data_IF_045932870351
#
_entry.id   IF_045932870351
#
_cell.length_a   1.000
_cell.length_b   1.000
_cell.length_c   1.000
_cell.angle_alpha   90.00
_cell.angle_beta   90.00
_cell.angle_gamma   90.00
#
_symmetry.space_group_name_H-M   'P 1'
#
loop_
_entity.id
_entity.type
_entity.pdbx_description
1 polymer ?
#
# COMPACT_ATOMS: atom_id res chain seq x y z
N UNK A 1 -0.37 8.95 -7.07
CA UNK A 1 -0.47 10.03 -7.61
C UNK A 1 -0.80 11.00 -6.03
N UNK A 2 -0.05 12.28 -5.79
CA UNK A 2 -0.60 12.93 -4.74
C UNK A 2 -1.89 13.40 -5.10
N UNK A 3 -3.05 13.61 -3.63
CA UNK A 3 -4.47 13.60 -4.14
C UNK A 3 -4.55 14.71 -2.65
N UNK A 4 -3.89 15.53 -2.06
CA UNK A 4 -4.07 16.08 -1.18
C UNK A 4 -5.18 17.40 -1.75
N UNK A 5 -4.64 18.11 -2.85
CA UNK A 5 -5.35 19.30 -3.41
C UNK A 5 -6.55 18.37 -4.16
N UNK A 6 -6.92 17.17 -4.52
CA UNK A 6 -8.18 16.98 -4.87
C UNK A 6 -8.54 16.91 -3.93
N UNK A 7 -8.41 16.10 -2.87
CA UNK A 7 -9.43 15.77 -1.93
C UNK A 7 -9.66 16.53 -0.54
N UNK A 8 -9.08 17.65 -0.34
CA UNK A 8 -8.45 18.08 0.82
C UNK A 8 -8.27 17.31 2.07
N UNK A 9 -7.53 18.35 2.50
CA UNK A 9 -7.53 17.76 4.04
C UNK A 9 -8.70 16.50 4.70
N UNK A 10 -9.97 16.92 4.41
CA UNK A 10 -11.21 15.81 5.47
C UNK A 10 -11.10 15.05 4.26
N UNK A 11 -10.95 15.13 2.74
CA UNK A 11 -11.14 13.35 2.06
C UNK A 11 -9.96 12.68 2.07
N UNK A 12 -8.66 13.36 2.32
CA UNK A 12 -7.45 12.23 2.89
C UNK A 12 -7.69 11.59 4.13
N UNK A 13 -8.01 12.28 5.28
CA UNK A 13 -8.72 11.82 6.68
C UNK A 13 -9.47 11.00 6.41
N UNK A 14 -10.74 10.90 5.51
CA UNK A 14 -12.03 9.87 5.02
C UNK A 14 -11.68 8.80 4.31
N UNK A 15 -10.46 8.98 3.33
CA UNK A 15 -10.66 7.64 2.47
C UNK A 15 -9.19 7.35 3.52
N UNK A 16 -8.22 7.10 4.01
CA UNK A 16 -7.29 7.02 5.02
C UNK A 16 -8.30 6.14 6.30
N UNK A 17 -8.90 6.72 6.73
CA UNK A 17 -9.77 6.17 7.66
C UNK A 17 -10.56 4.54 6.85
N UNK A 18 -10.93 4.76 5.87
CA UNK A 18 -11.39 3.24 5.33
C UNK A 18 -10.71 2.33 5.11
N UNK A 19 -9.28 3.03 4.48
CA UNK A 19 -8.14 1.93 4.19
C UNK A 19 -8.33 1.10 5.50
N UNK A 20 -7.78 2.27 6.75
CA UNK A 20 -7.32 1.38 8.18
C UNK A 20 -8.73 0.48 8.76
N UNK A 21 -9.96 0.85 8.54
CA UNK A 21 -10.90 0.24 9.21
C UNK A 21 -11.33 -0.89 8.14
N UNK A 22 -11.71 -0.50 7.56
CA UNK A 22 -12.38 -1.55 6.48
C UNK A 22 -11.57 -2.87 5.39
N UNK A 23 -10.21 -2.04 5.25
CA UNK A 23 -9.69 -2.71 4.11
C UNK A 23 -8.20 -3.30 5.25
N UNK A 24 -7.95 -3.08 6.51
CA UNK A 24 -7.23 -3.51 7.40
C UNK A 24 -7.62 -3.83 8.71
N UNK A 25 -8.91 -3.77 8.76
CA UNK A 25 -9.23 -4.60 10.24
C UNK A 25 -9.00 -3.52 10.92
N UNK A 26 -8.88 -2.68 11.44
CA UNK A 26 -7.85 -1.62 12.45
C UNK A 26 -8.81 -1.04 13.18
N UNK A 27 -8.74 -0.45 14.32
CA UNK A 27 -9.48 0.73 14.66
C UNK A 27 -8.73 1.61 14.62
N UNK A 28 -9.71 2.75 14.22
CA UNK A 28 -9.35 4.11 14.25
C UNK A 28 -9.34 4.79 15.36
N UNK A 29 -7.60 5.82 15.98
CA UNK A 29 -7.45 6.44 16.70
C UNK A 29 -8.92 7.21 17.50
N UNK A 30 -9.35 7.49 18.78
CA UNK A 30 -10.62 8.02 18.93
C UNK A 30 -10.55 9.53 18.98
N UNK A 31 -9.41 10.46 18.65
CA UNK A 31 -9.36 11.59 18.39
C UNK A 31 -9.80 12.16 16.81
N UNK A 32 -9.57 10.72 16.14
CA UNK A 32 -9.78 11.02 14.77
C UNK A 32 -10.91 12.01 13.98
N UNK A 33 -11.18 12.86 13.52
CA UNK A 33 -12.03 13.53 12.80
C UNK A 33 -12.20 12.78 11.56
N UNK A 34 -12.68 11.90 11.14
CA UNK A 34 -12.66 11.35 9.80
C UNK A 34 -13.82 10.34 9.71
N UNK A 35 -14.35 10.15 8.48
CA UNK A 35 -14.98 9.51 8.28
C UNK A 35 -15.57 8.54 6.95
N UNK A 36 -15.03 7.16 7.68
CA UNK A 36 -14.99 5.77 6.58
C UNK A 36 -15.82 5.75 5.76
N UNK A 37 -17.39 5.97 6.15
CA UNK A 37 -18.28 5.39 5.18
C UNK A 37 -17.90 6.94 3.54
N UNK A 38 -17.68 8.03 3.77
CA UNK A 38 -17.55 9.26 3.38
C UNK A 38 -15.81 8.63 2.24
N UNK A 39 -15.11 8.15 2.81
CA UNK A 39 -14.11 7.76 2.49
C UNK A 39 -13.62 6.81 1.70
N UNK A 40 -14.97 5.49 1.87
CA UNK A 40 -15.27 4.28 0.69
C UNK A 40 -15.71 5.04 -0.93
N UNK A 41 -16.70 5.86 -0.45
CA UNK A 41 -17.18 6.69 -1.76
C UNK A 41 -16.17 7.24 -2.54
N UNK A 42 -15.23 8.10 -2.07
CA UNK A 42 -14.04 8.55 -2.69
C UNK A 42 -12.86 7.18 -3.33
N UNK A 43 -12.87 6.17 -2.23
CA UNK A 43 -11.98 5.46 -2.95
C UNK A 43 -12.56 4.12 -4.38
N UNK A 44 -14.12 4.47 -3.90
CA UNK A 44 -14.68 3.58 -5.14
C UNK A 44 -14.42 4.46 -6.35
N UNK A 45 -14.52 5.65 -6.36
CA UNK A 45 -14.47 6.80 -7.30
C UNK A 45 -12.46 6.94 -7.88
N UNK A 46 -11.17 7.39 -7.37
CA UNK A 46 -10.40 7.88 -7.40
C UNK A 46 -9.49 6.49 -7.14
N UNK A 47 -9.85 5.64 -6.19
CA UNK A 47 -8.07 4.89 -5.64
C UNK A 47 -8.75 3.57 -6.38
N UNK A 48 -10.20 2.78 -6.42
CA UNK A 48 -10.08 1.60 -6.90
C UNK A 48 -9.47 1.23 -8.55
N UNK A 49 -9.51 2.55 -9.15
CA UNK A 49 -9.25 2.60 -11.03
C UNK A 49 -7.47 1.59 -10.52
N UNK A 50 -6.60 2.08 -9.19
CA UNK A 50 -5.57 1.35 -9.61
C UNK A 50 -5.32 0.38 -8.32
N UNK A 51 -6.19 0.43 -7.50
CA UNK A 51 -6.12 -0.92 -6.49
C UNK A 51 -7.14 -1.59 -6.26
N UNK A 52 -7.91 -1.77 -7.27
CA UNK A 52 -9.02 -2.74 -7.12
C UNK A 52 -10.48 -2.12 -6.41
N UNK A 53 -11.56 -2.57 -6.51
CA UNK A 53 -12.73 -2.39 -5.68
C UNK A 53 -12.84 -2.80 -4.32
N UNK A 54 -11.59 -4.07 -4.42
CA UNK A 54 -11.73 -4.71 -2.85
C UNK A 54 -10.15 -4.31 -2.37
N UNK A 55 -10.19 -3.33 -3.34
CA UNK A 55 -8.11 -3.08 -2.97
C UNK A 55 -7.17 -3.64 -2.61
N UNK A 56 -6.88 -4.69 -3.17
CA UNK A 56 -6.29 -5.84 -3.98
C UNK A 56 -4.91 -5.72 -4.58
N UNK A 57 -5.07 -4.25 -5.05
CA UNK A 57 -3.88 -3.39 -5.96
C UNK A 57 -3.90 -4.14 -7.74
N UNK A 58 -2.95 -3.77 -8.24
CA UNK A 58 -2.82 -4.03 -9.59
C UNK A 58 -1.22 -4.37 -9.97
N UNK A 59 -0.56 -5.72 -9.81
CA UNK A 59 0.73 -5.86 -10.06
C UNK A 59 1.29 -5.32 -11.15
N UNK A 60 0.30 -5.47 -12.25
CA UNK A 60 0.97 -4.16 -13.60
C UNK A 60 1.03 -2.82 -13.75
N UNK A 61 0.29 -1.93 -12.83
CA UNK A 61 0.52 -0.28 -12.37
C UNK A 61 1.53 -0.85 -10.83
N UNK A 62 2.20 -1.65 -10.74
CA UNK A 62 3.08 -1.51 -9.78
C UNK A 62 2.04 -1.17 -7.83
N UNK A 63 0.47 -1.16 -8.40
CA UNK A 63 -0.22 -1.04 -6.99
C UNK A 63 -0.43 -1.94 -6.41
N UNK A 64 0.09 -1.71 -4.93
CA UNK A 64 0.01 -2.74 -4.01
C UNK A 64 -1.14 -2.65 -3.89
N UNK A 65 -1.16 -4.17 -3.04
CA UNK A 65 -2.46 -4.62 -1.77
C UNK A 65 -3.02 -3.92 -0.94
N UNK A 66 -4.00 -3.31 -0.71
CA UNK A 66 -4.07 -2.83 0.30
C UNK A 66 -4.38 -2.93 1.58
N UNK A 67 -5.24 -4.63 1.46
CA UNK A 67 -6.03 -5.41 2.70
C UNK A 67 -4.00 -5.84 3.19
N UNK A 68 -3.52 -5.94 3.17
CA UNK A 68 -2.17 -6.31 3.96
C UNK A 68 -1.29 -5.42 4.12
N UNK A 69 -1.76 -4.74 5.91
CA UNK A 69 -0.85 -3.27 6.50
C UNK A 69 0.74 -3.70 6.35
N UNK A 70 1.30 -5.48 6.75
CA UNK A 70 2.21 -5.47 7.02
C UNK A 70 3.22 -5.55 5.89
N UNK A 71 2.93 -5.83 4.77
CA UNK A 71 3.31 -5.03 3.36
C UNK A 71 3.56 -3.78 2.95
N UNK A 72 3.41 -2.84 3.64
CA UNK A 72 3.19 -1.56 3.39
C UNK A 72 4.90 -0.90 4.07
N UNK A 73 5.24 -0.74 2.68
CA UNK A 73 6.38 -0.08 2.77
C UNK A 73 6.51 1.64 3.38
N UNK A 74 5.99 2.26 3.32
CA UNK A 74 5.67 3.46 4.09
C UNK A 74 5.35 3.41 5.10
N UNK A 75 4.72 2.75 5.99
CA UNK A 75 3.74 2.34 7.12
C UNK A 75 2.18 2.65 6.84
N UNK A 76 1.65 1.99 7.96
CA UNK A 76 0.20 1.44 7.88
C UNK A 76 -0.39 2.08 8.80
N UNK A 77 0.33 3.14 9.85
CA UNK A 77 -0.30 4.06 10.93
C UNK A 77 -1.02 4.69 10.21
N UNK A 78 -2.24 5.35 10.62
CA UNK A 78 -3.13 6.77 10.39
C UNK A 78 -2.72 7.90 9.36
N UNK A 79 -1.83 8.47 10.13
CA UNK A 79 -1.17 9.20 10.04
C UNK A 79 -0.31 9.67 8.49
N UNK A 80 0.57 8.05 8.63
CA UNK A 80 1.40 6.92 6.97
C UNK A 80 0.27 7.33 5.95
N UNK A 81 -0.90 6.57 6.51
CA UNK A 81 -1.63 6.52 5.32
C UNK A 81 -1.96 7.99 4.66
N UNK A 82 -2.25 8.65 5.59
CA UNK A 82 -2.75 10.38 4.97
C UNK A 82 -1.42 10.92 4.51
N UNK A 83 -0.24 11.20 4.99
CA UNK A 83 0.87 11.27 4.01
C UNK A 83 0.74 10.66 2.66
N UNK A 84 0.80 9.56 2.49
CA UNK A 84 1.07 8.79 1.59
C UNK A 84 -0.23 9.41 0.35
N UNK A 85 -1.21 9.04 0.79
CA UNK A 85 -2.59 9.75 -0.10
C UNK A 85 -2.01 11.52 -0.23
N UNK A 86 -2.01 12.18 0.68
CA UNK A 86 -1.83 13.50 0.22
C UNK A 86 -0.47 14.18 -0.41
N UNK A 87 0.88 13.39 -0.42
CA UNK A 87 1.65 13.70 -1.24
C UNK A 87 2.54 12.90 -2.57
N UNK A 88 1.23 11.38 -2.39
CA UNK A 88 1.50 10.83 -3.13
C UNK A 88 3.17 9.79 -2.81
N UNK A 89 3.53 8.95 -3.49
CA UNK A 89 4.39 7.82 -3.63
C UNK A 89 5.22 7.84 -5.12
N UNK A 90 6.32 8.35 -5.48
CA UNK A 90 7.53 7.99 -6.55
C UNK A 90 8.78 6.68 -6.16
N UNK A 91 8.39 5.50 -5.74
CA UNK A 91 9.81 4.87 -5.68
C UNK A 91 10.18 4.12 -6.76
N UNK A 92 11.22 3.93 -6.67
CA UNK A 92 12.25 3.68 -7.47
C UNK A 92 12.98 2.28 -7.51
N UNK A 93 12.99 1.32 -8.20
CA UNK A 93 13.75 0.18 -8.00
C UNK A 93 14.75 0.77 -8.97
N UNK A 94 16.04 1.24 -8.96
CA UNK A 94 16.85 1.48 -9.73
C UNK A 94 16.94 -0.18 -10.98
N UNK A 95 17.12 -0.03 -12.56
CA UNK A 95 18.03 -1.22 -13.32
C UNK A 95 19.26 -1.67 -12.87
N UNK A 96 19.38 -2.97 -12.63
CA UNK A 96 20.29 -3.76 -11.96
C UNK A 96 21.70 -4.53 -12.82
N UNK A 97 20.60 -4.60 -14.32
CA UNK A 97 21.60 -4.64 -15.31
C UNK A 97 22.79 -4.07 -15.77
N UNK A 98 22.82 -2.92 -15.55
CA UNK A 98 23.59 -2.13 -15.61
C UNK A 98 25.00 -2.05 -14.44
N UNK A 99 24.66 -2.57 -13.53
CA UNK A 99 25.56 -2.06 -12.35
C UNK A 99 26.17 -3.79 -12.22
N UNK A 100 25.54 -4.67 -12.41
CA UNK A 100 25.92 -6.51 -12.05
C UNK A 100 25.96 -6.89 -13.19
N UNK A 101 25.32 -6.83 -14.75
CA UNK A 101 25.26 -8.00 -15.59
C UNK A 101 23.89 -9.25 -15.42
N UNK A 102 23.50 -9.30 -16.95
CA UNK A 102 22.19 -10.53 -16.76
C UNK A 102 22.53 -11.58 -16.09
N UNK A 103 23.60 -12.24 -15.68
CA UNK A 103 24.14 -13.68 -15.08
C UNK A 103 24.32 -13.52 -13.58
N UNK A 104 24.23 -12.03 -13.08
CA UNK A 104 24.21 -11.86 -11.55
C UNK A 104 22.78 -11.52 -11.45
N UNK A 105 22.10 -10.99 -11.96
CA UNK A 105 20.69 -10.11 -12.38
C UNK A 105 19.80 -11.66 -12.04
N UNK A 106 20.45 -12.59 -12.88
CA UNK A 106 19.25 -13.96 -12.75
C UNK A 106 19.52 -14.69 -11.46
N UNK A 107 20.90 -15.01 -10.74
CA UNK A 107 21.28 -15.19 -9.66
C UNK A 107 20.01 -14.74 -8.58
N UNK A 108 19.99 -13.05 -8.78
CA UNK A 108 19.59 -12.13 -7.86
C UNK A 108 17.85 -12.79 -7.51
N UNK A 109 17.66 -12.63 -9.22
CA UNK A 109 16.40 -13.11 -9.09
C UNK A 109 15.76 -14.64 -8.91
N UNK A 110 16.86 -15.48 -8.78
CA UNK A 110 16.34 -16.50 -8.29
C UNK A 110 16.56 -16.86 -6.95
N UNK A 111 17.63 -15.97 -5.87
CA UNK A 111 17.33 -15.91 -4.72
C UNK A 111 16.36 -15.29 -3.95
N UNK A 112 15.98 -14.12 -4.73
CA UNK A 112 14.43 -13.42 -4.32
C UNK A 112 13.25 -14.57 -4.47
N UNK A 113 12.89 -15.08 -5.31
CA UNK A 113 12.55 -16.09 -5.64
C UNK A 113 12.54 -17.30 -4.86
N UNK A 114 13.28 -17.56 -4.06
CA UNK A 114 13.58 -18.44 -2.79
C UNK A 114 12.83 -18.48 -1.55
N UNK A 115 13.43 -16.99 -1.40
CA UNK A 115 12.94 -16.18 -0.11
C UNK A 115 11.43 -16.35 0.07
N UNK A 116 10.83 -16.01 -0.99
CA UNK A 116 9.09 -16.39 -0.87
C UNK A 116 9.04 -18.10 -0.76
N UNK A 117 9.68 -18.86 -0.93
CA UNK A 117 9.29 -20.60 -0.53
C UNK A 117 9.84 -20.75 1.00
N UNK A 118 10.73 -20.06 1.38
CA UNK A 118 10.54 -20.29 3.02
C UNK A 118 9.60 -20.80 3.70
N UNK A 119 8.85 -21.74 4.54
CA UNK A 119 7.88 -22.06 4.97
C UNK A 119 8.28 -21.14 6.03
N UNK A 120 6.97 -20.46 7.36
CA UNK A 120 7.20 -20.37 8.38
C UNK A 120 7.72 -20.94 9.47
N UNK A 121 8.77 -21.26 10.37
CA UNK A 121 8.86 -21.85 11.84
C UNK A 121 7.46 -22.33 12.27
N UNK A 122 6.60 -23.24 12.12
CA UNK A 122 5.63 -23.69 12.66
C UNK A 122 6.07 -23.14 14.56
N UNK A 123 4.95 -22.73 14.85
CA UNK A 123 5.05 -21.73 16.91
C UNK A 123 4.81 -23.47 17.53
N UNK A 124 5.62 -23.55 17.97
CA UNK A 124 5.63 -24.94 19.20
C UNK A 124 4.22 -24.42 20.21
N UNK A 125 3.37 -25.68 20.30
CA UNK A 125 2.14 -26.00 20.84
C UNK A 125 2.12 -25.13 22.30
#
# INVERSE_FOLDING_TARGET
PALGEVLGEQGVRDVSAYVLTRLNARQLPEDAKANPVAGQKTFATLCAACHGPEGKGMPILGAPDLTHPDAFIYGASFARLQQTIRDGRQGQMPAQQALQGNDRVHILAAYVYSLSRQEKPAEPK
#
